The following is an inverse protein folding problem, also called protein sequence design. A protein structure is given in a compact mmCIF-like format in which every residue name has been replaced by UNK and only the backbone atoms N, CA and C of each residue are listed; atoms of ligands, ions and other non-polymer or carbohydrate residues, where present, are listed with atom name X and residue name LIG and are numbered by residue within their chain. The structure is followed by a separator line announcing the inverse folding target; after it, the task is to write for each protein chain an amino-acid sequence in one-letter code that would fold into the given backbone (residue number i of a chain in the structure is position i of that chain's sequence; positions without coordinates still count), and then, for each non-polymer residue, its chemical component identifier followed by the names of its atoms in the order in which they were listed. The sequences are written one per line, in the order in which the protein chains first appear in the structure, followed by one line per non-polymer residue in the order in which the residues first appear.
data_IF_874300358048
#
_entry.id   IF_874300358048
#
_cell.length_a   1.000
_cell.length_b   1.000
_cell.length_c   1.000
_cell.angle_alpha   90.00
_cell.angle_beta   90.00
_cell.angle_gamma   90.00
#
_symmetry.space_group_name_H-M   'P 1'
#
loop_
_entity.id
_entity.type
_entity.pdbx_description
1 polymer ?
#
# COMPACT_ATOMS: atom_id res chain seq x y z
N UNK A 1 -5.47 30.95 -57.26
CA UNK A 1 -5.20 32.32 -56.35
C UNK A 1 -4.46 31.96 -55.46
N UNK A 2 -2.79 31.93 -55.42
CA UNK A 2 -2.39 31.92 -53.81
C UNK A 2 -2.09 33.31 -53.33
N UNK A 3 -2.22 33.67 -51.83
CA UNK A 3 -1.56 34.64 -51.14
C UNK A 3 -1.88 34.19 -49.48
N UNK A 4 -0.27 33.24 -49.41
CA UNK A 4 0.72 33.85 -48.46
C UNK A 4 0.25 33.78 -47.23
N UNK A 5 1.28 32.81 -46.00
CA UNK A 5 1.77 33.22 -45.17
C UNK A 5 1.24 34.48 -44.26
N UNK A 6 1.16 34.12 -43.05
CA UNK A 6 1.55 34.87 -41.84
C UNK A 6 1.78 34.04 -40.73
N UNK A 7 3.00 33.83 -40.45
CA UNK A 7 3.58 33.33 -38.73
C UNK A 7 4.05 34.65 -38.16
N UNK A 8 3.86 34.57 -36.57
CA UNK A 8 4.56 34.42 -35.61
C UNK A 8 3.98 36.02 -34.93
N UNK A 9 4.15 36.72 -33.56
CA UNK A 9 5.05 35.93 -32.84
C UNK A 9 4.62 35.65 -31.10
N UNK A 10 5.25 35.15 -30.20
CA UNK A 10 5.45 35.10 -29.28
C UNK A 10 5.00 36.45 -28.39
N UNK A 11 4.79 36.76 -27.05
CA UNK A 11 5.16 37.13 -25.75
C UNK A 11 4.94 36.57 -24.71
N UNK A 12 6.29 36.96 -23.74
CA UNK A 12 6.65 35.83 -22.70
C UNK A 12 6.45 36.51 -21.21
N UNK A 13 6.09 36.24 -20.18
CA UNK A 13 6.52 36.73 -18.72
C UNK A 13 5.97 37.59 -18.30
N UNK A 14 5.25 37.56 -16.91
CA UNK A 14 5.62 38.41 -15.61
C UNK A 14 5.54 37.63 -15.00
N UNK A 15 6.83 37.69 -14.28
CA UNK A 15 7.22 37.04 -12.82
C UNK A 15 6.98 37.66 -11.70
N UNK A 16 6.56 36.56 -10.46
CA UNK A 16 7.26 37.15 -9.12
C UNK A 16 6.33 38.20 -8.01
N UNK A 17 4.91 37.07 -7.24
CA UNK A 17 4.53 37.92 -6.27
C UNK A 17 4.85 36.38 -5.12
N UNK A 18 5.53 36.37 -4.06
CA UNK A 18 6.48 37.39 -3.63
C UNK A 18 6.58 36.70 -2.45
N UNK A 19 8.30 36.59 -1.96
CA UNK A 19 9.14 35.78 -0.46
C UNK A 19 9.08 36.82 0.36
N UNK A 20 8.35 37.10 1.26
CA UNK A 20 8.82 37.93 2.84
C UNK A 20 8.71 36.83 4.17
N UNK A 21 9.71 36.25 4.15
CA UNK A 21 9.88 35.88 5.88
C UNK A 21 9.54 36.84 6.22
N UNK A 22 9.36 36.81 7.55
CA UNK A 22 10.03 37.29 9.30
C UNK A 22 9.10 37.52 10.31
N UNK A 23 9.46 36.63 11.22
CA UNK A 23 9.15 36.48 12.58
C UNK A 23 8.22 37.57 13.14
N UNK A 24 7.56 36.83 14.40
CA UNK A 24 6.98 37.63 15.78
C UNK A 24 6.90 36.28 16.55
N UNK A 25 8.41 36.71 17.53
CA UNK A 25 7.85 36.00 18.67
C UNK A 25 6.80 36.52 19.49
N UNK A 26 6.18 35.34 20.79
CA UNK A 26 5.48 35.70 21.73
C UNK A 26 6.29 35.17 22.70
N UNK A 27 7.02 35.20 23.02
CA UNK A 27 6.75 34.82 24.85
C UNK A 27 6.16 35.69 25.72
N UNK A 28 5.11 34.84 26.07
CA UNK A 28 4.89 35.35 28.00
C UNK A 28 4.42 34.29 28.42
N UNK A 29 5.36 34.43 29.58
CA UNK A 29 5.37 33.27 30.63
C UNK A 29 4.44 33.61 31.69
N UNK A 30 3.30 33.20 32.02
CA UNK A 30 2.72 33.15 33.18
C UNK A 30 2.95 31.79 34.12
N UNK A 31 3.55 31.78 35.03
CA UNK A 31 3.99 30.54 35.72
C UNK A 31 2.35 30.39 36.74
N UNK A 32 2.00 29.01 36.67
CA UNK A 32 1.69 28.29 37.98
C UNK A 32 2.18 27.16 38.20
N UNK A 33 2.89 26.76 38.85
CA UNK A 33 2.61 25.81 39.81
C UNK A 33 1.47 24.57 40.22
N UNK A 34 1.14 23.64 39.80
CA UNK A 34 0.49 22.96 40.35
C UNK A 34 1.41 21.20 40.20
N UNK A 35 1.63 20.99 41.20
CA UNK A 35 1.93 19.53 41.64
C UNK A 35 1.43 18.48 41.18
N UNK A 36 1.78 17.19 40.93
CA UNK A 36 1.40 15.75 40.91
C UNK A 36 0.20 15.55 39.85
N UNK A 37 0.56 15.33 38.97
CA UNK A 37 -0.13 14.11 38.08
C UNK A 37 1.24 13.23 37.55
N UNK A 38 1.74 12.13 38.72
CA UNK A 38 2.58 11.39 37.78
C UNK A 38 1.74 10.84 36.37
N UNK A 39 1.74 11.04 34.97
CA UNK A 39 1.73 9.75 34.30
C UNK A 39 1.86 8.78 34.34
N UNK A 40 1.65 8.08 34.54
CA UNK A 40 2.09 6.88 34.30
C UNK A 40 2.75 6.44 32.86
N UNK A 41 4.34 6.10 33.52
CA UNK A 41 5.23 5.69 33.04
C UNK A 41 4.91 4.73 31.89
N UNK A 42 4.61 5.09 30.86
CA UNK A 42 4.54 3.84 29.48
C UNK A 42 4.93 3.02 29.76
N UNK A 43 4.91 1.72 30.01
CA UNK A 43 5.59 0.80 29.83
C UNK A 43 6.71 0.52 28.83
N UNK A 44 8.03 0.32 28.72
CA UNK A 44 8.63 0.19 27.25
C UNK A 44 8.06 -0.69 25.87
N UNK A 45 7.19 -0.42 25.18
CA UNK A 45 6.85 -1.67 24.45
C UNK A 45 7.95 -2.35 24.04
N UNK A 46 7.79 -3.49 24.81
CA UNK A 46 8.31 -4.56 24.45
C UNK A 46 8.54 -5.44 23.06
N UNK A 47 9.65 -5.18 22.91
CA UNK A 47 9.90 -5.69 20.99
C UNK A 47 9.57 -7.16 21.12
N UNK A 48 8.79 -7.90 20.15
CA UNK A 48 8.39 -9.19 20.63
C UNK A 48 9.57 -10.40 20.15
N UNK A 49 9.73 -11.29 21.37
CA UNK A 49 10.77 -12.25 21.09
C UNK A 49 10.20 -13.17 20.09
N UNK A 50 10.95 -13.13 18.63
CA UNK A 50 10.89 -14.10 17.55
C UNK A 50 11.78 -15.04 17.67
N UNK A 51 10.66 -16.16 17.53
CA UNK A 51 11.07 -17.45 16.92
C UNK A 51 11.97 -17.07 16.12
N UNK A 52 13.06 -18.71 15.84
CA UNK A 52 13.72 -18.74 14.34
C UNK A 52 12.62 -18.76 12.77
N UNK A 53 11.65 -19.26 13.26
CA UNK A 53 10.34 -20.01 12.06
C UNK A 53 9.56 -18.60 11.96
N UNK A 54 9.39 -17.71 12.94
CA UNK A 54 8.75 -16.59 12.72
C UNK A 54 9.42 -14.99 12.12
N UNK A 55 11.22 -15.10 12.35
CA UNK A 55 11.48 -14.29 11.55
C UNK A 55 11.71 -14.72 10.22
N UNK A 56 11.52 -16.34 10.02
CA UNK A 56 11.73 -16.90 8.71
C UNK A 56 10.62 -15.90 7.16
N UNK A 57 9.20 -16.39 8.45
CA UNK A 57 8.32 -15.63 7.90
C UNK A 57 8.02 -14.23 7.81
N UNK A 58 8.79 -13.42 8.48
CA UNK A 58 8.73 -12.40 8.44
C UNK A 58 9.57 -11.91 6.87
N UNK A 59 10.71 -12.12 6.91
CA UNK A 59 11.64 -12.61 5.82
C UNK A 59 10.60 -12.74 4.08
N UNK A 60 10.48 -14.00 4.62
CA UNK A 60 9.40 -13.99 3.30
C UNK A 60 8.60 -13.48 3.22
N UNK A 61 7.88 -12.87 3.89
CA UNK A 61 6.60 -11.44 3.25
C UNK A 61 7.28 -10.09 3.18
N UNK A 62 8.63 -10.10 3.68
CA UNK A 62 9.54 -8.82 3.53
C UNK A 62 9.98 -9.14 1.91
N UNK A 63 10.32 -10.55 1.33
CA UNK A 63 10.76 -10.96 0.04
C UNK A 63 9.27 -10.58 -0.68
N UNK A 64 8.57 -11.07 -0.95
CA UNK A 64 7.22 -10.76 -1.45
C UNK A 64 6.88 -9.62 -1.65
N UNK A 65 6.95 -8.28 -0.27
CA UNK A 65 6.95 -6.94 -0.39
C UNK A 65 7.93 -6.56 -1.84
N UNK A 66 9.25 -6.87 -1.56
CA UNK A 66 10.14 -6.10 -3.04
C UNK A 66 9.43 -6.73 -4.17
N UNK A 67 8.96 -7.97 -4.41
CA UNK A 67 8.46 -8.33 -5.71
C UNK A 67 7.70 -7.50 -6.15
N UNK A 68 6.80 -7.26 -5.33
CA UNK A 68 5.33 -6.13 -5.89
C UNK A 68 5.75 -4.93 -6.10
N UNK A 69 7.06 -4.57 -5.92
CA UNK A 69 7.27 -3.06 -5.56
C UNK A 69 8.32 -3.01 -7.41
N UNK A 70 8.47 -4.06 -7.79
CA UNK A 70 9.64 -4.20 -9.22
C UNK A 70 8.84 -3.18 -10.05
N UNK A 71 9.52 -2.70 -11.05
CA UNK A 71 9.19 -1.86 -12.37
C UNK A 71 8.56 -3.05 -13.38
N UNK A 72 9.58 -4.10 -13.33
CA UNK A 72 9.52 -5.02 -14.14
C UNK A 72 7.84 -5.98 -14.36
N UNK A 73 7.22 -5.37 -13.42
CA UNK A 73 5.80 -6.17 -13.15
C UNK A 73 5.92 -7.51 -12.47
N UNK A 74 4.91 -8.50 -12.00
CA UNK A 74 4.50 -9.60 -11.96
C UNK A 74 4.24 -10.13 -12.48
N UNK A 75 4.96 -11.42 -12.74
CA UNK A 75 5.32 -12.77 -13.29
C UNK A 75 3.55 -13.49 -12.32
N UNK A 76 2.78 -13.76 -12.99
CA UNK A 76 1.47 -14.39 -12.01
C UNK A 76 1.85 -15.61 -11.83
N UNK A 77 2.65 -16.51 -12.55
CA UNK A 77 3.22 -17.81 -12.63
C UNK A 77 4.10 -17.87 -11.02
N UNK A 78 5.32 -17.15 -11.30
CA UNK A 78 6.01 -17.05 -10.12
C UNK A 78 6.13 -16.71 -9.11
N UNK A 79 5.15 -15.43 -8.84
CA UNK A 79 4.05 -15.31 -7.82
C UNK A 79 3.29 -15.93 -7.03
N UNK A 80 2.83 -16.75 -8.00
CA UNK A 80 1.72 -17.95 -7.45
C UNK A 80 2.84 -19.40 -6.44
N UNK A 81 4.00 -19.29 -7.41
CA UNK A 81 4.69 -20.55 -6.87
C UNK A 81 5.45 -19.96 -5.23
N UNK A 82 5.67 -18.86 -5.32
CA UNK A 82 6.13 -18.14 -4.05
C UNK A 82 5.58 -17.74 -3.19
N UNK A 83 4.13 -17.46 -3.37
CA UNK A 83 3.07 -17.19 -2.11
C UNK A 83 3.14 -18.85 -1.56
N UNK A 84 2.42 -19.74 -2.43
CA UNK A 84 2.66 -21.21 -2.07
C UNK A 84 3.21 -21.79 -1.22
N UNK A 85 4.94 -21.03 -1.19
CA UNK A 85 5.96 -21.69 -0.40
C UNK A 85 6.12 -21.15 1.15
N UNK A 86 5.86 -19.20 0.67
CA UNK A 86 5.49 -18.25 1.98
C UNK A 86 4.05 -19.12 2.82
N UNK A 87 3.09 -19.90 1.93
CA UNK A 87 1.93 -20.17 2.65
C UNK A 87 2.48 -21.63 3.74
N UNK A 88 2.82 -22.35 2.94
CA UNK A 88 3.58 -23.44 3.86
C UNK A 88 4.89 -23.17 4.97
N UNK A 89 5.24 -22.14 4.95
CA UNK A 89 6.16 -21.75 5.98
C UNK A 89 5.10 -21.15 7.36
N UNK A 90 4.37 -20.18 6.70
CA UNK A 90 3.48 -19.44 7.47
C UNK A 90 2.26 -20.46 8.45
N UNK A 91 1.86 -21.86 7.26
CA UNK A 91 1.11 -23.01 8.50
C UNK A 91 2.15 -22.99 9.60
N UNK A 92 3.05 -23.07 9.54
CA UNK A 92 4.10 -23.75 10.79
C UNK A 92 4.11 -22.90 11.46
N UNK A 93 4.18 -21.96 11.49
CA UNK A 93 4.93 -20.89 11.99
C UNK A 93 4.14 -21.04 13.64
N UNK A 94 5.20 -20.18 14.53
CA UNK A 94 4.67 -20.17 16.24
C UNK A 94 5.71 -19.21 16.62
N UNK A 95 4.54 -18.57 17.43
CA UNK A 95 5.62 -17.46 18.45
C UNK A 95 4.75 -16.31 18.79
N UNK A 96 4.88 -15.09 18.95
CA UNK A 96 4.08 -14.06 19.48
C UNK A 96 2.98 -13.78 18.67
N UNK A 97 1.75 -14.44 19.46
CA UNK A 97 0.42 -14.42 18.50
C UNK A 97 -0.05 -13.23 17.66
N UNK A 98 -0.05 -11.69 17.83
CA UNK A 98 0.07 -10.58 17.39
C UNK A 98 0.67 -10.48 16.56
N UNK A 99 2.13 -10.96 16.40
CA UNK A 99 3.47 -11.16 15.12
C UNK A 99 2.58 -11.87 14.22
N UNK A 100 2.70 -13.18 14.31
CA UNK A 100 2.13 -14.05 13.66
C UNK A 100 0.56 -13.85 13.25
N UNK A 101 -0.14 -13.85 13.86
CA UNK A 101 -1.47 -13.23 13.05
C UNK A 101 -1.34 -12.17 12.41
N UNK A 102 -0.54 -11.19 11.85
CA UNK A 102 0.23 -9.97 11.29
C UNK A 102 0.68 -10.89 10.18
N UNK A 103 1.32 -11.38 10.58
CA UNK A 103 2.00 -12.19 9.21
C UNK A 103 1.14 -12.54 8.51
N UNK A 104 -0.33 -13.51 8.83
CA UNK A 104 -1.17 -14.33 8.12
C UNK A 104 -2.06 -13.41 7.80
N UNK A 105 -1.98 -12.03 7.91
CA UNK A 105 -3.08 -11.16 7.39
C UNK A 105 -2.20 -10.39 6.04
N UNK A 106 -0.95 -10.11 6.59
CA UNK A 106 -0.28 -10.03 5.04
C UNK A 106 -0.28 -11.09 3.99
N UNK A 107 -0.21 -12.59 4.25
CA UNK A 107 -0.53 -13.38 3.67
C UNK A 107 -1.71 -13.53 2.46
N UNK A 108 -2.98 -13.42 3.40
CA UNK A 108 -4.46 -13.23 3.21
C UNK A 108 -4.56 -11.95 2.13
N UNK A 109 -3.78 -10.87 1.86
CA UNK A 109 -3.77 -9.79 1.29
C UNK A 109 -3.01 -10.56 -0.07
N UNK A 110 -1.75 -10.83 -0.36
CA UNK A 110 -0.99 -11.40 -1.22
C UNK A 110 -2.19 -12.27 -2.24
N UNK A 111 -3.05 -13.12 -1.41
CA UNK A 111 -4.12 -14.47 -1.83
C UNK A 111 -4.88 -13.77 -2.75
N UNK A 112 -5.51 -12.82 -2.07
CA UNK A 112 -6.56 -11.53 -3.06
C UNK A 112 -5.98 -11.37 -3.78
N UNK A 113 -5.47 -10.34 -4.24
CA UNK A 113 -4.47 -9.64 -4.82
C UNK A 113 -3.95 -10.87 -5.98
N UNK A 114 -3.79 -11.97 -6.06
CA UNK A 114 -3.71 -12.91 -6.23
C UNK A 114 -4.89 -13.78 -7.24
N UNK A 115 -5.86 -13.73 -6.44
CA UNK A 115 -6.66 -14.31 -6.74
C UNK A 115 -7.96 -13.22 -7.52
N UNK A 116 -7.38 -11.71 -7.79
CA UNK A 116 -7.67 -10.77 -8.37
C UNK A 116 -7.10 -10.77 -10.28
N UNK A 117 -5.96 -11.29 -10.04
CA UNK A 117 -5.19 -11.63 -11.19
C UNK A 117 -5.61 -12.22 -11.95
N UNK A 118 -6.07 -13.78 -11.45
CA UNK A 118 -6.47 -14.53 -12.01
C UNK A 118 -7.43 -14.83 -12.56
N UNK A 119 -8.65 -13.72 -12.33
CA UNK A 119 -9.73 -13.86 -12.75
C UNK A 119 -10.17 -13.28 -14.22
N UNK A 120 -9.13 -12.92 -14.96
CA UNK A 120 -8.93 -12.61 -16.22
C UNK A 120 -8.88 -14.11 -17.39
N UNK A 121 -8.41 -15.40 -16.28
CA UNK A 121 -9.01 -16.49 -16.93
C UNK A 121 -10.55 -17.11 -16.79
N UNK A 122 -10.93 -16.75 -16.46
CA UNK A 122 -12.66 -16.74 -16.29
C UNK A 122 -12.77 -16.95 -17.87
N UNK A 123 -13.72 -18.09 -17.96
CA UNK A 123 -14.17 -17.99 -19.75
C UNK A 123 -15.04 -17.17 -20.14
N UNK A 124 -15.52 -16.19 -19.31
CA UNK A 124 -16.42 -15.06 -20.33
C UNK A 124 -16.32 -13.72 -19.64
N UNK A 125 -16.72 -12.82 -20.56
CA UNK A 125 -16.55 -11.35 -19.52
C UNK A 125 -17.27 -11.29 -18.32
N UNK A 126 -18.62 -11.69 -18.46
CA UNK A 126 -19.71 -11.34 -17.42
C UNK A 126 -19.28 -12.04 -15.81
N UNK A 127 -18.60 -13.66 -16.16
CA UNK A 127 -18.13 -14.49 -15.22
C UNK A 127 -16.64 -13.67 -14.67
N UNK A 128 -15.38 -13.20 -15.38
CA UNK A 128 -14.63 -12.28 -15.41
C UNK A 128 -14.68 -11.42 -14.15
N UNK A 129 -15.66 -10.43 -14.52
CA UNK A 129 -16.47 -9.18 -13.42
C UNK A 129 -17.08 -9.48 -12.21
N UNK A 130 -18.01 -10.39 -12.56
CA UNK A 130 -18.46 -11.60 -11.56
C UNK A 130 -17.09 -11.85 -10.51
N UNK A 131 -16.13 -12.51 -11.22
CA UNK A 131 -15.07 -13.01 -10.36
C UNK A 131 -14.59 -12.17 -9.77
N UNK A 132 -13.89 -10.78 -10.17
CA UNK A 132 -13.17 -9.33 -9.56
C UNK A 132 -14.09 -8.87 -8.33
N UNK A 133 -15.43 -8.30 -8.61
CA UNK A 133 -16.41 -7.70 -7.82
C UNK A 133 -16.72 -9.07 -6.66
N UNK A 134 -16.48 -10.85 -6.51
CA UNK A 134 -16.28 -11.06 -4.94
C UNK A 134 -14.78 -11.08 -5.15
N UNK A 135 -13.74 -10.89 -4.98
CA UNK A 135 -12.31 -10.58 -4.21
C UNK A 135 -12.52 -8.68 -4.17
N UNK A 136 -13.00 -8.11 -4.77
CA UNK A 136 -13.06 -6.79 -4.10
C UNK A 136 -13.83 -6.61 -2.93
N UNK A 137 -15.03 -7.20 -2.44
CA UNK A 137 -15.61 -7.36 -1.75
C UNK A 137 -15.08 -7.96 -0.44
N UNK A 138 -14.15 -8.94 -0.52
CA UNK A 138 -13.45 -9.57 0.41
C UNK A 138 -12.05 -8.38 0.76
N UNK A 139 -11.78 -7.82 -0.41
CA UNK A 139 -10.81 -6.70 -0.24
C UNK A 139 -11.19 -5.32 0.09
N UNK A 140 -12.92 -4.69 0.33
CA UNK A 140 -13.07 -4.11 0.94
C UNK A 140 -13.43 -4.39 2.45
N UNK A 141 -13.43 -5.17 2.75
CA UNK A 141 -13.46 -5.88 4.22
C UNK A 141 -12.26 -6.02 4.95
N UNK A 142 -11.04 -6.08 3.86
CA UNK A 142 -9.83 -6.11 4.92
C UNK A 142 -9.06 -5.01 4.55
N UNK A 143 -9.26 -4.17 3.55
CA UNK A 143 -9.19 -2.79 3.53
C UNK A 143 -9.94 -1.68 2.99
N UNK A 144 -10.80 -0.59 4.07
CA UNK A 144 -11.88 -0.03 4.28
C UNK A 144 -11.21 1.12 3.26
N UNK A 145 -10.25 1.70 3.73
CA UNK A 145 -10.10 3.23 2.99
C UNK A 145 -9.91 2.55 1.06
N UNK A 146 -9.37 1.32 0.79
CA UNK A 146 -9.31 1.48 -0.29
C UNK A 146 -10.71 0.62 -1.25
N UNK A 147 -11.64 0.55 0.04
CA UNK A 147 -13.11 0.35 -0.63
C UNK A 147 -13.44 1.92 -0.87
N UNK A 148 -13.68 2.80 -0.11
CA UNK A 148 -14.02 4.25 -0.34
C UNK A 148 -13.63 4.32 -1.56
N UNK A 149 -11.97 4.45 -1.83
CA UNK A 149 -11.79 5.09 -2.65
C UNK A 149 -11.92 4.46 -4.18
N UNK A 150 -12.16 3.01 -4.49
CA UNK A 150 -12.77 2.23 -5.03
C UNK A 150 -14.20 2.79 -5.66
N UNK A 151 -15.64 2.82 -4.49
CA UNK A 151 -16.58 4.00 -4.45
C UNK A 151 -16.81 5.10 -5.09
N UNK A 152 -15.97 6.28 -4.85
CA UNK A 152 -15.02 7.34 -5.73
C UNK A 152 -15.24 7.14 -6.97
N UNK A 153 -14.15 5.93 -7.25
CA UNK A 153 -14.05 6.10 -8.59
C UNK A 153 -15.06 6.13 -9.52
N UNK A 154 -16.11 5.41 -9.05
CA UNK A 154 -17.27 4.66 -9.75
C UNK A 154 -18.61 5.84 -9.53
N UNK A 155 -18.12 7.21 -9.03
CA UNK A 155 -19.28 7.69 -8.79
C UNK A 155 -20.35 8.34 -9.63
N UNK A 156 -21.52 7.84 -9.42
CA UNK A 156 -22.39 8.11 -10.67
C UNK A 156 -22.42 7.06 -11.36
N UNK A 157 -21.65 6.02 -11.65
CA UNK A 157 -22.42 4.98 -13.12
C UNK A 157 -23.19 3.84 -12.58
N UNK A 158 -24.54 3.63 -13.41
CA UNK A 158 -24.82 3.20 -13.36
C UNK A 158 -24.08 1.45 -14.02
N UNK A 159 -23.64 0.57 -12.70
CA UNK A 159 -22.68 -0.59 -13.73
C UNK A 159 -23.26 -1.91 -13.02
N UNK A 160 -23.87 -3.01 -13.93
CA UNK A 160 -24.08 -4.11 -13.44
C UNK A 160 -23.24 -4.75 -12.21
N UNK A 161 -21.75 -4.54 -12.43
CA UNK A 161 -20.16 -5.04 -11.82
C UNK A 161 -19.51 -3.66 -11.68
N UNK A 162 -19.05 -3.98 -10.38
CA UNK A 162 -18.33 -2.51 -9.60
C UNK A 162 -17.45 -2.63 -10.37
N UNK A 163 -16.60 -3.88 -11.10
CA UNK A 163 -15.55 -3.93 -11.60
C UNK A 163 -15.15 -3.67 -13.35
N UNK A 164 -16.48 -3.52 -13.55
CA UNK A 164 -16.89 -2.87 -15.31
C UNK A 164 -16.06 -1.43 -15.23
N UNK A 165 -16.44 -0.76 -14.05
CA UNK A 165 -15.76 0.55 -14.08
C UNK A 165 -14.51 0.97 -13.77
N UNK A 166 -13.67 -0.34 -13.37
CA UNK A 166 -12.72 0.07 -12.99
C UNK A 166 -11.05 -0.15 -14.23
N UNK A 167 -10.50 0.17 -14.31
CA UNK A 167 -9.03 0.04 -14.97
C UNK A 167 -8.36 -1.00 -13.71
N UNK A 168 -8.30 -2.69 -14.06
CA UNK A 168 -7.57 -3.69 -13.67
C UNK A 168 -5.93 -3.23 -13.37
N UNK A 169 -5.12 -2.51 -13.60
CA UNK A 169 -3.78 -2.78 -13.20
C UNK A 169 -4.06 -1.27 -12.43
N UNK A 170 -4.51 -0.63 -12.40
CA UNK A 170 -5.03 0.40 -11.23
C UNK A 170 -5.36 0.00 -10.06
N UNK A 171 -6.36 -0.86 -10.37
CA UNK A 171 -6.84 -1.91 -9.33
C UNK A 171 -5.69 -2.78 -7.99
N UNK A 172 -5.22 -3.62 -9.46
CA UNK A 172 -3.82 -4.41 -8.48
C UNK A 172 -3.20 -3.17 -8.18
N UNK A 173 -2.47 -2.27 -8.45
CA UNK A 173 -1.31 -1.28 -7.75
C UNK A 173 -2.17 -0.88 -6.80
N UNK A 174 -3.50 -0.09 -6.52
CA UNK A 174 -4.26 -0.07 -5.30
C UNK A 174 -3.72 -0.98 -4.53
N UNK A 175 -4.24 -2.56 -4.40
CA UNK A 175 -3.95 -3.91 -3.97
C UNK A 175 -2.58 -4.10 -3.33
N UNK A 176 -1.58 -3.46 -3.94
CA UNK A 176 -0.13 -3.45 -3.94
C UNK A 176 0.55 -2.95 -3.44
N UNK A 177 -0.44 -1.57 -3.17
CA UNK A 177 0.18 -0.52 -1.68
C UNK A 177 -0.74 -0.85 -0.35
N UNK A 178 -1.62 -1.26 -0.78
CA UNK A 178 -1.90 -1.58 0.60
C UNK A 178 -1.17 -2.62 1.58
N UNK A 179 -1.22 -4.02 0.69
CA UNK A 179 0.10 -4.70 1.01
C UNK A 179 1.08 -4.68 1.41
N UNK A 180 1.89 -3.55 1.05
CA UNK A 180 2.87 -2.89 0.97
C UNK A 180 2.89 -2.46 2.45
N UNK A 181 1.78 -1.34 3.03
CA UNK A 181 1.95 -1.13 4.10
C UNK A 181 1.41 -1.81 5.31
N UNK A 182 0.54 -2.76 4.70
CA UNK A 182 0.81 -3.93 6.32
C UNK A 182 1.63 -4.66 6.16
N UNK A 183 2.57 -4.82 5.59
CA UNK A 183 3.98 -5.24 5.29
C UNK A 183 4.78 -4.27 6.15
N UNK A 184 4.74 -3.26 5.70
CA UNK A 184 5.49 -2.31 6.54
C UNK A 184 5.52 -2.06 7.97
N UNK A 185 3.89 -1.86 8.24
CA UNK A 185 3.64 -2.51 9.65
C UNK A 185 4.18 -3.51 10.58
N UNK A 186 3.95 -4.39 10.29
CA UNK A 186 4.46 -5.61 10.45
C UNK A 186 5.45 -5.23 10.98
N UNK A 187 6.65 -4.72 10.11
CA UNK A 187 8.10 -5.04 10.07
C UNK A 187 8.68 -3.75 11.10
N UNK A 188 8.21 -2.76 11.39
CA UNK A 188 8.01 -1.79 12.27
C UNK A 188 7.66 -2.05 13.82
N UNK A 189 6.85 -2.70 13.42
CA UNK A 189 6.24 -3.71 14.69
C UNK A 189 6.96 -4.61 15.45
N UNK A 190 7.81 -5.46 15.00
CA UNK A 190 9.29 -6.64 14.86
C UNK A 190 10.53 -5.90 15.09
N UNK A 191 10.77 -4.36 15.10
CA UNK A 191 12.05 -3.70 14.72
C UNK A 191 13.03 -4.20 13.81
N UNK A 192 12.28 -4.63 12.75
CA UNK A 192 13.09 -4.72 10.88
C UNK A 192 12.84 -4.10 10.02
N UNK A 193 14.05 -3.62 9.63
CA UNK A 193 13.64 -2.14 8.46
C UNK A 193 13.07 -2.66 7.26
N UNK A 194 11.95 -1.58 7.47
CA UNK A 194 11.94 -1.56 6.05
C UNK A 194 12.35 -1.18 4.76
N UNK A 195 12.78 -2.57 4.26
CA UNK A 195 13.85 -2.33 3.14
C UNK A 195 13.17 -1.97 2.35
N UNK A 196 13.64 -0.60 1.24
CA UNK A 196 13.89 -0.22 0.21
C UNK A 196 15.20 0.30 -0.14
N UNK A 197 15.71 -0.77 -1.34
CA UNK A 197 16.75 -0.27 -1.92
C UNK A 197 16.57 1.52 -2.86
N UNK A 198 17.63 2.40 -1.92
CA UNK A 198 17.72 3.58 -2.64
C UNK A 198 17.89 3.08 -4.43
N UNK A 199 17.73 4.04 -5.13
CA UNK A 199 17.55 3.82 -6.55
C UNK A 199 19.04 4.26 -6.62
N UNK A 200 19.85 3.42 -7.27
CA UNK A 200 21.10 3.62 -7.56
C UNK A 200 21.05 4.04 -9.38
N UNK A 201 20.24 5.18 -9.58
CA UNK A 201 20.58 6.04 -11.08
C UNK A 201 21.35 6.98 -11.07
N UNK A 202 22.48 6.72 -10.27
CA UNK A 202 23.64 7.64 -10.49
C UNK A 202 25.34 6.57 -10.76
N UNK A 203 25.73 6.50 -11.74
CA UNK A 203 26.79 6.33 -11.94
C UNK A 203 27.29 6.42 -13.38
#
# INVERSE_FOLDING_TARGET
MSLQKLALPLTLSILCFGCQARSLGMRLSYGHSSLGQSEPIAAPVSVPILTTSLKAAIEEVRVMRIKIERDDGINPKEYKEDLIDLENIVDKVYGDPKTVASVKSVVDGHQLALKFMQCDRAGGYNEMLQCRDNVLKKLFVKYPEFAAAVQDAIEGEELSYISAGLDRDAVLQAIWLEIAKDTDNLLVAVNMEPTLAANPSQQ
#
